data_IF_978976092903
#
_entry.id   IF_978976092903
#
_cell.length_a   1.000
_cell.length_b   1.000
_cell.length_c   1.000
_cell.angle_alpha   90.00
_cell.angle_beta   90.00
_cell.angle_gamma   90.00
#
_symmetry.space_group_name_H-M   'P 1'
#
loop_
_entity.id
_entity.type
_entity.pdbx_description
1 polymer ?
#
# COMPACT_ATOMS: atom_id res chain seq x y z
N UNK A 1 18.34 4.52 -9.89
CA UNK A 1 17.19 4.57 -10.64
C UNK A 1 16.26 3.57 -9.42
N UNK A 2 16.68 2.86 -8.65
CA UNK A 2 16.01 2.60 -7.22
C UNK A 2 15.09 3.83 -6.80
N UNK A 3 16.36 4.90 -6.34
CA UNK A 3 16.23 6.22 -5.57
C UNK A 3 15.58 7.07 -6.18
N UNK A 4 15.31 7.16 -7.80
CA UNK A 4 13.71 7.93 -8.21
C UNK A 4 13.04 7.19 -8.16
N UNK A 5 12.84 5.88 -8.54
CA UNK A 5 11.65 5.27 -8.20
C UNK A 5 10.68 5.56 -6.71
N UNK A 6 11.89 5.37 -5.80
CA UNK A 6 11.45 5.77 -4.16
C UNK A 6 10.64 6.80 -4.22
N UNK A 7 11.29 7.81 -4.86
CA UNK A 7 11.02 9.59 -5.19
C UNK A 7 9.87 9.50 -5.15
N UNK A 8 9.27 8.90 -6.63
CA UNK A 8 8.27 9.30 -7.44
C UNK A 8 6.93 8.58 -6.44
N UNK A 9 7.70 7.57 -5.48
CA UNK A 9 6.33 6.70 -5.29
C UNK A 9 6.23 7.47 -3.73
N UNK A 10 7.32 8.06 -2.79
CA UNK A 10 7.39 9.11 -2.02
C UNK A 10 6.09 10.50 -2.67
N UNK A 11 6.61 10.53 -3.65
CA UNK A 11 5.69 11.87 -4.07
C UNK A 11 4.07 11.47 -4.33
N UNK A 12 4.10 10.57 -5.08
CA UNK A 12 2.61 9.89 -5.05
C UNK A 12 1.72 9.97 -4.09
N UNK A 13 2.33 8.94 -3.19
CA UNK A 13 1.64 8.82 -1.99
C UNK A 13 1.04 10.37 -1.14
N UNK A 14 2.23 11.15 -1.08
CA UNK A 14 1.96 12.54 -0.21
C UNK A 14 0.96 12.94 -1.06
N UNK A 15 0.92 13.08 -2.26
CA UNK A 15 -0.52 14.08 -3.31
C UNK A 15 -1.63 13.41 -2.95
N UNK A 16 -1.41 11.74 -3.25
CA UNK A 16 -2.60 10.77 -2.69
C UNK A 16 -3.51 11.43 -0.85
N UNK A 17 -2.17 11.27 -0.20
CA UNK A 17 -2.51 11.47 1.00
C UNK A 17 -3.58 13.22 1.14
N UNK A 18 -3.08 13.79 0.25
CA UNK A 18 -3.48 15.41 0.58
C UNK A 18 -4.77 15.97 -0.19
N UNK A 19 -4.92 14.72 -0.97
CA UNK A 19 -6.27 14.68 -2.06
C UNK A 19 -7.41 14.01 -1.60
N UNK A 20 -7.05 13.26 -0.07
CA UNK A 20 -7.54 12.60 0.68
C UNK A 20 -8.25 11.23 0.26
N UNK A 21 -7.19 11.18 -0.73
CA UNK A 21 -7.62 9.56 -1.44
C UNK A 21 -6.72 8.47 -0.57
N UNK A 22 -6.41 8.34 0.73
CA UNK A 22 -5.46 7.48 1.25
C UNK A 22 -5.64 7.49 2.77
N UNK A 23 -5.91 6.55 3.72
CA UNK A 23 -6.30 6.34 4.99
C UNK A 23 -5.08 5.69 5.28
N UNK A 24 -5.20 5.95 6.61
CA UNK A 24 -3.54 5.51 7.64
C UNK A 24 -4.47 4.44 8.98
N UNK A 25 -3.61 3.51 9.30
CA UNK A 25 -3.44 2.64 10.16
C UNK A 25 -4.75 1.87 9.93
N UNK A 26 -4.60 1.15 10.74
CA UNK A 26 -4.73 -0.55 10.70
C UNK A 26 -6.54 -0.01 11.12
N UNK A 27 -7.04 0.66 12.15
CA UNK A 27 -8.58 0.89 12.22
C UNK A 27 -9.31 1.54 11.40
N UNK A 28 -8.64 2.59 10.55
CA UNK A 28 -9.25 3.13 9.64
C UNK A 28 -9.28 2.81 8.26
N UNK A 29 -7.84 1.56 8.20
CA UNK A 29 -8.04 1.03 6.66
C UNK A 29 -9.36 0.35 6.53
N UNK A 30 -9.75 -0.52 8.21
CA UNK A 30 -10.60 -1.78 8.52
C UNK A 30 -11.82 -1.07 7.72
N UNK A 31 -11.83 0.54 8.93
CA UNK A 31 -13.32 0.97 8.73
C UNK A 31 -13.09 1.89 7.25
N UNK A 32 -12.02 2.17 6.55
CA UNK A 32 -12.93 2.13 4.82
C UNK A 32 -13.13 1.51 3.95
N UNK A 33 -12.50 0.16 4.22
CA UNK A 33 -12.71 -0.87 3.73
C UNK A 33 -14.34 -1.41 3.21
N UNK A 34 -15.08 -0.89 4.41
CA UNK A 34 -16.30 -1.19 4.45
C UNK A 34 -17.23 -0.33 3.83
N UNK A 35 -16.47 1.24 3.52
CA UNK A 35 -17.51 1.61 2.97
C UNK A 35 -16.81 2.71 1.75
N UNK A 36 -15.66 2.43 1.29
CA UNK A 36 -14.93 2.73 -0.26
C UNK A 36 -14.31 1.69 -1.05
N UNK A 37 -14.34 1.54 -2.20
CA UNK A 37 -13.55 0.75 -2.67
C UNK A 37 -12.23 0.85 -2.60
N UNK A 38 -11.29 -0.16 -2.64
CA UNK A 38 -9.66 0.14 -2.41
C UNK A 38 -9.53 -0.06 -3.91
N UNK A 39 -8.32 0.71 -3.97
CA UNK A 39 -8.11 1.07 -5.43
C UNK A 39 -6.43 -0.01 -4.99
N UNK A 40 -5.85 0.07 -3.87
CA UNK A 40 -4.31 -0.08 -3.53
C UNK A 40 -4.38 -0.63 -1.96
N UNK A 41 -3.97 -1.81 -1.17
CA UNK A 41 -3.46 -1.68 0.38
C UNK A 41 -1.54 -1.44 0.48
N UNK A 42 -1.56 -0.53 0.97
CA UNK A 42 -0.47 -0.57 1.28
C UNK A 42 0.02 -0.94 2.57
N UNK A 43 1.02 -2.16 3.05
CA UNK A 43 1.45 -2.83 3.89
C UNK A 43 2.65 -2.49 3.82
N UNK A 44 3.33 -2.10 5.12
CA UNK A 44 4.66 -1.76 5.11
C UNK A 44 5.64 -3.57 5.67
N UNK A 45 6.50 -3.38 4.62
CA UNK A 45 7.33 -4.46 4.33
C UNK A 45 7.92 -5.40 5.76
N UNK A 46 7.90 -4.60 7.21
CA UNK A 46 8.61 -4.94 8.15
C UNK A 46 7.18 -5.09 9.15
N UNK A 47 6.38 -4.67 8.41
CA UNK A 47 4.98 -5.29 9.28
C UNK A 47 4.72 -6.47 10.00
N UNK A 48 4.13 -6.72 11.31
CA UNK A 48 3.76 -7.69 11.86
C UNK A 48 2.69 -8.63 10.42
N UNK A 49 3.17 -9.60 10.04
CA UNK A 49 2.50 -11.13 9.34
C UNK A 49 0.74 -10.76 9.70
N UNK A 50 0.77 -11.11 10.79
CA UNK A 50 -0.56 -10.97 11.73
C UNK A 50 -1.60 -10.30 11.19
N UNK A 51 -1.19 -8.55 11.00
CA UNK A 51 -1.70 -7.36 10.98
C UNK A 51 -2.19 -7.43 9.31
N UNK A 52 -0.86 -7.74 8.63
CA UNK A 52 -0.98 -7.84 7.15
C UNK A 52 -2.11 -8.95 6.72
N UNK A 53 -2.08 -10.13 7.49
CA UNK A 53 -3.01 -11.14 6.97
C UNK A 53 -4.72 -10.93 7.36
N UNK A 54 -4.69 -10.30 8.20
CA UNK A 54 -6.01 -9.68 8.66
C UNK A 54 -6.91 -8.39 7.74
N UNK A 55 -5.88 -7.45 7.26
CA UNK A 55 -6.28 -6.54 6.26
C UNK A 55 -6.58 -7.37 5.40
N UNK A 56 -5.70 -8.29 4.65
CA UNK A 56 -6.05 -8.75 3.28
C UNK A 56 -7.23 -9.43 3.29
N UNK A 57 -7.43 -10.36 4.53
CA UNK A 57 -8.31 -11.34 4.36
C UNK A 57 -9.84 -10.57 4.53
N UNK A 58 -9.94 -9.49 5.40
CA UNK A 58 -10.83 -8.83 5.31
C UNK A 58 -11.01 -8.29 3.88
N UNK A 59 -10.40 -7.43 3.32
CA UNK A 59 -10.63 -7.19 1.98
C UNK A 59 -10.87 -7.80 0.99
N UNK A 60 -10.22 -9.06 0.59
CA UNK A 60 -10.82 -10.16 0.16
C UNK A 60 -12.21 -10.20 -0.27
N UNK A 61 -12.40 -10.39 1.39
CA UNK A 61 -13.62 -10.98 1.68
C UNK A 61 -15.07 -10.39 1.24
N UNK A 62 -14.67 -8.74 1.26
CA UNK A 62 -15.85 -7.56 0.58
C UNK A 62 -15.49 -7.21 -1.05
N UNK A 63 -14.52 -7.36 -1.56
CA UNK A 63 -13.98 -7.17 -3.03
C UNK A 63 -13.70 -8.36 -3.46
N UNK A 64 -13.71 -8.80 -4.86
CA UNK A 64 -13.13 -10.04 -5.28
C UNK A 64 -12.09 -9.48 -6.05
N UNK A 65 -11.36 -8.34 -6.40
CA UNK A 65 -9.79 -7.46 -7.05
C UNK A 65 -9.50 -6.83 -5.76
N UNK A 66 -8.17 -7.34 -5.09
CA UNK A 66 -7.90 -6.30 -3.96
C UNK A 66 -6.47 -6.58 -4.52
N UNK A 67 -5.50 -5.60 -4.46
CA UNK A 67 -4.01 -5.45 -4.72
C UNK A 67 -3.36 -4.97 -3.61
N UNK A 68 -2.08 -5.68 -3.08
CA UNK A 68 -1.84 -5.50 -1.80
C UNK A 68 -0.08 -5.09 -2.16
N UNK A 69 0.18 -3.86 -1.71
CA UNK A 69 1.88 -3.61 -2.35
C UNK A 69 2.42 -3.36 -0.77
N UNK A 70 3.83 -4.38 -0.94
CA UNK A 70 4.48 -4.62 0.71
C UNK A 70 5.71 -4.40 0.41
N UNK A 71 6.36 -3.44 -0.75
CA UNK A 71 8.08 -3.12 -0.87
C UNK A 71 8.28 -2.00 -0.33
N UNK A 72 7.91 -1.70 0.45
CA UNK A 72 8.25 -0.16 0.88
C UNK A 72 7.99 -0.49 2.69
N UNK A 73 9.24 -0.20 3.35
CA UNK A 73 8.96 -0.15 4.99
C UNK A 73 8.61 1.09 5.81
N UNK A 74 8.66 0.35 6.71
CA UNK A 74 7.35 1.38 7.83
C UNK A 74 7.77 2.83 7.61
N UNK A 75 9.21 2.82 7.61
CA UNK A 75 10.03 3.95 7.64
C UNK A 75 9.85 4.61 6.61
N UNK A 76 10.21 4.32 5.10
CA UNK A 76 9.55 4.97 4.24
C UNK A 76 8.41 5.21 3.74
N UNK A 77 7.18 4.57 4.39
CA UNK A 77 5.80 4.84 4.49
C UNK A 77 5.77 6.22 5.48
N UNK A 78 6.56 5.92 6.11
CA UNK A 78 6.58 7.34 7.19
C UNK A 78 6.97 8.63 6.76
N UNK A 79 8.31 8.37 5.86
CA UNK A 79 8.73 9.48 5.31
C UNK A 79 7.48 10.40 3.92
N UNK A 80 6.90 9.22 3.55
CA UNK A 80 5.93 9.68 2.30
C UNK A 80 4.55 10.40 3.23
N UNK A 81 4.23 10.05 4.17
CA UNK A 81 3.24 10.59 4.60
C UNK A 81 3.57 11.42 5.70
N UNK A 82 4.69 12.25 6.50
CA UNK A 82 5.27 12.48 7.20
C UNK A 82 5.08 12.59 8.62
N UNK A 83 5.36 11.04 8.79
CA UNK A 83 5.17 10.47 10.40
C UNK A 83 6.35 9.78 10.25
N UNK A 84 6.57 9.06 11.44
CA UNK A 84 7.56 8.37 11.94
C UNK A 84 7.60 7.00 11.30
N UNK A 85 6.52 6.51 11.49
CA UNK A 85 6.11 5.07 10.63
C UNK A 85 4.81 4.30 10.98
N UNK A 86 4.63 4.24 9.24
CA UNK A 86 3.55 3.86 9.08
C UNK A 86 3.36 2.18 8.34
N UNK A 87 2.45 1.60 9.08
CA UNK A 87 2.20 0.34 8.91
C UNK A 87 0.98 -0.31 7.44
N UNK A 88 0.02 0.32 7.35
CA UNK A 88 -1.09 -0.02 7.09
C UNK A 88 -1.46 1.50 6.68
N UNK A 89 -2.39 1.01 5.37
CA UNK A 89 -2.90 2.21 4.55
C UNK A 89 -3.25 1.77 3.37
N UNK A 90 -4.17 2.20 3.04
CA UNK A 90 -5.23 2.23 1.47
C UNK A 90 -5.46 3.50 0.65
N UNK A 91 -5.31 3.19 -0.59
CA UNK A 91 -5.40 4.17 -1.49
C UNK A 91 -6.58 3.79 -2.22
N UNK A 92 -7.83 4.62 -2.07
CA UNK A 92 -9.20 4.57 -2.74
C UNK A 92 -8.87 4.15 -4.34
N UNK A 93 -9.79 3.68 -4.92
CA UNK A 93 -9.40 3.91 -6.39
C UNK A 93 -9.59 4.88 -7.03
N UNK A 94 -8.80 5.02 -8.24
CA UNK A 94 -8.61 5.72 -8.97
C UNK A 94 -7.32 6.24 -9.55
N UNK A 95 -7.15 7.33 -10.12
CA UNK A 95 -5.78 7.62 -11.09
C UNK A 95 -4.40 7.13 -9.88
N UNK A 96 -4.81 7.36 -8.61
CA UNK A 96 -3.71 7.74 -7.88
C UNK A 96 -3.00 6.32 -7.64
N UNK A 97 -4.26 5.79 -7.15
CA UNK A 97 -3.80 3.93 -7.01
C UNK A 97 -3.13 3.46 -7.74
N UNK A 98 -3.84 3.98 -9.32
CA UNK A 98 -3.04 3.28 -10.78
C UNK A 98 -1.57 3.57 -10.65
N UNK A 99 -1.19 4.62 -10.38
CA UNK A 99 -0.21 5.26 -10.56
C UNK A 99 1.03 4.73 -9.10
N UNK A 100 0.37 4.77 -7.96
CA UNK A 100 0.89 3.98 -7.01
C UNK A 100 0.85 2.59 -7.00
N UNK A 101 0.69 1.80 -7.87
CA UNK A 101 0.70 0.41 -8.05
C UNK A 101 1.80 -0.22 -8.90
N UNK A 102 1.84 0.62 -10.25
CA UNK A 102 2.80 0.73 -11.31
C UNK A 102 4.05 0.96 -10.54
N UNK A 103 4.40 2.30 -9.72
CA UNK A 103 5.71 2.79 -9.46
C UNK A 103 5.60 1.61 -8.70
N UNK A 104 4.94 1.15 -7.32
CA UNK A 104 5.29 -0.40 -6.64
C UNK A 104 5.94 -1.20 -7.33
N UNK A 105 5.26 -1.73 -8.37
CA UNK A 105 5.74 -2.84 -9.27
C UNK A 105 7.15 -2.68 -9.86
N UNK A 106 7.44 -1.73 -10.16
CA UNK A 106 9.21 -1.02 -10.94
C UNK A 106 10.12 -1.10 -9.33
N UNK A 107 9.42 -0.39 -8.52
CA UNK A 107 10.69 -0.62 -7.41
C UNK A 107 10.85 -2.13 -6.71
N UNK A 108 9.67 -3.12 -7.15
CA UNK A 108 9.41 -4.36 -6.61
C UNK A 108 10.89 -5.19 -6.80
N UNK A 109 11.11 -5.02 -8.46
CA UNK A 109 11.93 -5.51 -9.63
C UNK A 109 13.01 -5.37 -8.63
N UNK A 110 13.63 -4.19 -8.42
CA UNK A 110 14.67 -3.56 -8.29
C UNK A 110 15.31 -4.00 -6.84
N UNK A 111 13.88 -4.42 -5.77
CA UNK A 111 14.56 -4.48 -4.21
C UNK A 111 14.84 -6.42 -4.78
N UNK A 112 14.13 -7.01 -5.52
CA UNK A 112 14.48 -8.29 -5.39
C UNK A 112 13.72 -9.24 -3.87
N UNK A 113 12.87 -8.43 -3.53
CA UNK A 113 12.42 -9.44 -2.41
C UNK A 113 11.24 -9.88 -2.15
N UNK A 114 10.84 -11.32 -2.77
CA UNK A 114 9.61 -11.73 -2.99
C UNK A 114 8.68 -11.69 -1.77
N UNK A 115 9.09 -11.89 -0.39
CA UNK A 115 8.56 -11.39 0.50
C UNK A 115 7.88 -9.94 0.68
N UNK A 116 8.78 -9.28 0.07
CA UNK A 116 7.98 -7.63 0.10
C UNK A 116 7.51 -7.74 -1.17
N UNK A 117 7.02 -8.04 -2.46
CA UNK A 117 6.75 -7.78 -3.78
C UNK A 117 5.44 -8.47 -3.45
N UNK A 118 4.89 -8.23 -2.28
CA UNK A 118 3.59 -9.55 -2.52
C UNK A 118 2.46 -9.40 -2.33
N UNK A 119 1.58 -9.83 -3.50
CA UNK A 119 0.57 -9.30 -3.97
C UNK A 119 -0.27 -10.80 -4.66
N UNK A 120 -0.91 -11.18 -3.04
CA UNK A 120 -1.76 -12.28 -2.78
C UNK A 120 -2.48 -12.94 -3.65
N UNK A 121 -3.58 -12.23 -4.68
CA UNK A 121 -4.54 -12.08 -5.54
C UNK A 121 -3.96 -12.85 -6.49
N UNK A 122 -2.95 -12.70 -6.94
CA UNK A 122 -2.30 -12.79 -8.04
C UNK A 122 -1.68 -14.32 -8.15
N UNK A 123 -1.45 -15.18 -6.95
CA UNK A 123 -0.90 -16.37 -6.81
C UNK A 123 -1.97 -17.25 -6.93
N UNK A 124 -3.00 -16.99 -7.53
CA UNK A 124 -4.04 -17.84 -7.71
C UNK A 124 -4.21 -18.53 -8.88
#
# INVERSE_FOLDING_TARGET
VETLLLQRLTGLLGMGKKAGDIVLGFDQVRDALQKKRPGLLLEAADGAEDGRSKVYFLAKALYSNVKMAGALSSEELGVAFGRERVIHGLVRKGPIAKATELAYQRLAGFRARPELDWFPDQDR
#
